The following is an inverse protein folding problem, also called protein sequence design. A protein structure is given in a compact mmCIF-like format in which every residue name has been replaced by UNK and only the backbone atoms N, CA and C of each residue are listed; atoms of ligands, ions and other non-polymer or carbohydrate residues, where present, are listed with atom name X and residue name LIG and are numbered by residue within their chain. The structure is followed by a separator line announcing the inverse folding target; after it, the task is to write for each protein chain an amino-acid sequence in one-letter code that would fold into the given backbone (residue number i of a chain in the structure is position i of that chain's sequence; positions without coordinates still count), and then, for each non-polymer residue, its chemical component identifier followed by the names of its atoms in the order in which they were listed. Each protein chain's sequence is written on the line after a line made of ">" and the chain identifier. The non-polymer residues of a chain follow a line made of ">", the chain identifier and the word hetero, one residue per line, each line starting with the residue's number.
data_IF_255638913253
#
_entry.id   IF_255638913253
#
_cell.length_a   1.000
_cell.length_b   1.000
_cell.length_c   1.000
_cell.angle_alpha   90.00
_cell.angle_beta   90.00
_cell.angle_gamma   90.00
#
_symmetry.space_group_name_H-M   'P 1'
#
loop_
_entity.id
_entity.type
_entity.pdbx_description
1 polymer ?
#
# COMPACT_ATOMS: atom_id res chain seq x y z
N UNK A 1 -13.50 2.25 12.53
CA UNK A 1 -12.45 3.33 11.91
C UNK A 1 -11.68 2.02 10.93
N UNK A 2 -11.60 1.85 9.62
CA UNK A 2 -11.34 0.54 9.33
C UNK A 2 -9.77 1.26 8.83
N UNK A 3 -9.02 0.84 8.41
CA UNK A 3 -7.22 0.62 7.88
C UNK A 3 -7.09 -0.09 6.75
N UNK A 4 -6.10 0.36 5.72
CA UNK A 4 -5.44 -0.44 5.43
C UNK A 4 -3.87 -0.44 5.05
N UNK A 5 -3.37 -1.76 5.24
CA UNK A 5 -1.81 -1.63 5.33
C UNK A 5 -1.70 -2.92 5.40
N UNK A 6 -0.87 -2.73 5.24
CA UNK A 6 0.71 -4.41 4.99
C UNK A 6 1.96 -4.14 5.98
N UNK A 7 2.91 -5.19 6.28
CA UNK A 7 3.84 -4.86 7.40
C UNK A 7 4.55 -4.32 6.21
N UNK A 8 4.50 -4.84 5.12
CA UNK A 8 5.21 -4.21 4.24
C UNK A 8 5.31 -2.91 4.11
N UNK A 9 4.14 -2.21 4.21
CA UNK A 9 4.28 -0.57 4.51
C UNK A 9 4.51 0.22 6.15
N UNK A 10 4.59 -0.67 6.69
CA UNK A 10 4.80 -0.21 8.15
C UNK A 10 3.14 -0.10 8.50
N UNK A 11 2.43 -0.50 8.18
CA UNK A 11 0.42 -0.28 8.46
C UNK A 11 0.22 0.89 7.60
N UNK A 12 1.04 1.66 7.26
CA UNK A 12 0.62 3.31 6.45
C UNK A 12 0.43 3.49 5.08
N UNK A 13 -1.12 3.03 4.75
CA UNK A 13 -1.80 3.90 3.79
C UNK A 13 -2.91 3.92 3.97
N UNK A 14 -4.32 3.15 4.02
CA UNK A 14 -5.35 4.35 3.87
C UNK A 14 -6.00 4.40 5.53
N UNK A 15 -7.10 5.27 5.59
CA UNK A 15 -7.81 5.31 6.82
C UNK A 15 -9.07 6.10 6.23
N UNK A 16 -10.12 5.15 7.65
CA UNK A 16 -11.05 6.18 7.47
C UNK A 16 -11.16 7.22 8.49
N UNK A 17 -11.38 8.43 8.29
CA UNK A 17 -11.50 9.36 8.90
C UNK A 17 -12.42 9.58 10.25
N UNK A 18 -11.98 9.74 10.69
CA UNK A 18 -13.63 10.39 11.81
C UNK A 18 -15.00 11.07 11.10
N UNK A 19 -16.21 11.09 11.12
CA UNK A 19 -16.84 11.77 9.97
C UNK A 19 -16.68 11.34 8.65
N UNK A 20 -16.42 10.91 8.27
CA UNK A 20 -16.18 10.40 7.08
C UNK A 20 -16.69 8.93 6.72
N UNK A 21 -16.80 8.10 7.98
CA UNK A 21 -17.05 6.70 7.74
C UNK A 21 -18.25 6.38 6.87
N UNK A 22 -18.35 5.36 5.73
CA UNK A 22 -19.07 4.56 4.74
C UNK A 22 -18.70 3.27 4.76
N UNK A 23 -19.95 2.56 4.97
CA UNK A 23 -20.05 1.21 4.47
C UNK A 23 -19.29 0.38 3.63
N UNK A 24 -17.93 -0.52 3.59
CA UNK A 24 -17.31 -0.71 2.41
C UNK A 24 -16.49 0.23 1.78
N UNK A 25 -15.98 1.19 2.69
CA UNK A 25 -14.91 2.38 2.19
C UNK A 25 -14.09 2.49 3.15
N UNK A 26 -13.20 1.58 2.58
CA UNK A 26 -11.71 1.89 4.08
C UNK A 26 -11.14 3.76 4.46
N UNK A 27 -11.39 4.40 3.29
CA UNK A 27 -11.07 6.03 3.32
C UNK A 27 -10.22 6.22 2.72
N UNK A 28 -9.59 7.16 2.64
CA UNK A 28 -8.33 8.00 1.85
C UNK A 28 -7.23 7.46 2.45
N UNK A 29 -6.18 7.97 0.81
CA UNK A 29 -4.24 7.54 1.30
C UNK A 29 -4.22 8.66 2.30
N UNK A 30 -3.38 7.78 3.23
CA UNK A 30 -2.70 8.64 4.36
C UNK A 30 -1.84 10.16 3.20
N UNK A 31 -1.56 11.39 4.17
CA UNK A 31 -0.48 12.04 3.67
C UNK A 31 0.73 11.15 3.16
N UNK A 32 1.29 11.62 1.95
CA UNK A 32 2.45 11.22 1.47
C UNK A 32 2.64 9.76 0.41
N UNK A 33 1.42 9.20 0.80
CA UNK A 33 1.09 7.52 0.45
C UNK A 33 0.36 7.85 -1.07
N UNK A 34 1.49 7.57 -1.68
CA UNK A 34 0.84 7.44 -3.76
C UNK A 34 0.17 6.32 -3.20
N UNK A 35 -1.12 6.09 -4.31
CA UNK A 35 -2.27 5.30 -4.52
C UNK A 35 -1.83 4.98 -6.17
N UNK A 36 -2.00 3.86 -6.79
CA UNK A 36 -2.35 3.84 -8.40
C UNK A 36 -3.25 2.45 -8.46
N UNK A 37 -4.03 2.06 -9.65
CA UNK A 37 -4.39 0.74 -10.02
C UNK A 37 -3.31 0.61 -11.08
N UNK A 38 -2.77 -0.90 -11.39
CA UNK A 38 -1.88 -1.07 -12.23
C UNK A 38 -2.89 -2.07 -13.57
N UNK A 39 -2.30 -1.70 -14.92
CA UNK A 39 -3.07 -2.52 -15.91
C UNK A 39 -3.83 -3.16 -15.89
N UNK A 40 -3.42 -4.47 -14.73
CA UNK A 40 -4.05 -5.92 -14.33
C UNK A 40 -4.95 -5.03 -13.37
N UNK A 41 -5.57 -4.27 -12.81
CA UNK A 41 -6.54 -3.87 -11.71
C UNK A 41 -6.01 -4.22 -10.07
N UNK A 42 -4.55 -4.40 -9.97
CA UNK A 42 -4.06 -4.27 -8.78
C UNK A 42 -4.02 -2.86 -8.01
N UNK A 43 -4.07 -2.75 -6.65
CA UNK A 43 -4.01 -1.66 -6.23
C UNK A 43 -2.23 -1.41 -5.99
N UNK A 44 -1.37 -0.24 -6.05
CA UNK A 44 -0.33 -0.57 -6.04
C UNK A 44 0.00 0.91 -4.88
N UNK A 45 0.86 0.82 -3.91
CA UNK A 45 1.45 1.54 -3.15
C UNK A 45 2.58 2.39 -2.88
N UNK A 46 2.98 3.46 -2.68
CA UNK A 46 4.54 4.12 -2.24
C UNK A 46 4.47 4.90 -0.85
N UNK A 47 4.89 5.28 -0.19
CA UNK A 47 5.14 6.12 0.68
C UNK A 47 6.44 5.87 0.96
N UNK A 48 7.22 6.98 2.43
CA UNK A 48 8.18 6.66 3.11
C UNK A 48 8.01 5.58 3.94
N UNK A 49 7.34 4.84 4.16
CA UNK A 49 7.13 3.79 5.15
C UNK A 49 6.97 2.27 3.86
N UNK A 50 7.26 2.42 3.29
CA UNK A 50 7.46 1.11 1.88
C UNK A 50 8.92 0.63 2.74
N UNK A 51 8.75 -0.79 2.79
CA UNK A 51 9.91 -0.97 3.43
C UNK A 51 10.77 -1.07 2.08
N UNK A 52 12.60 -1.52 2.69
CA UNK A 52 13.47 -1.66 1.49
C UNK A 52 13.52 -2.86 1.09
N UNK A 53 12.80 -4.14 1.64
CA UNK A 53 13.09 -5.46 1.31
C UNK A 53 13.09 -6.49 2.26
N UNK A 54 12.84 -7.72 1.69
CA UNK A 54 12.67 -8.93 2.42
C UNK A 54 14.20 -8.97 2.76
N UNK A 55 14.65 -9.33 4.32
CA UNK A 55 16.22 -9.48 4.95
C UNK A 55 16.65 -11.08 4.13
N UNK A 56 17.53 -10.87 3.17
CA UNK A 56 18.41 -12.10 2.59
C UNK A 56 17.74 -12.52 1.77
N UNK A 57 16.53 -12.03 1.38
CA UNK A 57 15.53 -12.04 0.30
C UNK A 57 15.57 -11.29 -1.13
N UNK A 58 16.66 -10.70 -1.47
CA UNK A 58 16.46 -9.94 -2.61
C UNK A 58 15.57 -10.24 -4.11
N UNK A 59 15.43 -11.33 -4.53
CA UNK A 59 14.31 -11.88 -5.81
C UNK A 59 13.26 -11.78 -5.04
N UNK A 60 12.40 -12.06 -3.55
CA UNK A 60 11.14 -11.75 -3.32
C UNK A 60 10.44 -10.30 -3.24
N UNK A 61 12.22 -9.71 -3.08
CA UNK A 61 12.14 -8.16 -2.84
C UNK A 61 11.72 -7.34 -4.19
N UNK A 62 12.20 -7.69 -5.36
CA UNK A 62 12.05 -7.63 -6.21
C UNK A 62 10.61 -8.12 -6.91
N UNK A 63 9.88 -9.20 -6.10
CA UNK A 63 9.09 -9.43 -6.94
C UNK A 63 7.86 -8.38 -6.19
N UNK A 64 7.72 -7.91 -5.73
CA UNK A 64 6.76 -7.54 -4.70
C UNK A 64 6.77 -5.78 -5.05
N UNK A 65 8.47 -4.99 -5.63
CA UNK A 65 8.31 -3.81 -5.51
C UNK A 65 8.33 -3.47 -7.33
N UNK A 66 7.65 -2.58 -7.27
CA UNK A 66 8.06 -2.41 -8.94
C UNK A 66 9.54 -1.51 -8.90
N UNK A 67 9.49 -1.48 -10.49
CA UNK A 67 10.62 -0.84 -10.83
C UNK A 67 10.75 1.00 -10.32
N UNK A 68 9.61 1.44 -10.35
CA UNK A 68 9.39 2.93 -9.34
C UNK A 68 9.30 2.72 -7.97
N UNK A 69 9.50 1.87 -7.48
CA UNK A 69 9.49 1.57 -6.32
C UNK A 69 8.07 1.83 -5.34
N UNK A 70 6.61 1.53 -6.36
CA UNK A 70 5.75 1.18 -5.30
C UNK A 70 5.87 -0.88 -5.20
N UNK A 71 5.14 -0.72 -4.02
CA UNK A 71 4.89 -2.12 -3.47
C UNK A 71 3.27 -2.47 -4.18
N UNK A 72 3.62 -3.84 -4.57
CA UNK A 72 2.68 -4.61 -5.20
C UNK A 72 1.33 -5.16 -4.11
N UNK A 73 0.27 -5.03 -3.78
CA UNK A 73 -0.17 -5.56 -2.64
C UNK A 73 -0.77 -6.43 -2.94
N UNK A 74 -1.07 -6.86 -4.37
CA UNK A 74 -1.96 -8.29 -4.26
C UNK A 74 -3.28 -8.38 -4.18
N UNK A 75 -3.96 -7.02 -3.82
CA UNK A 75 -5.28 -6.69 -3.76
C UNK A 75 -5.78 -5.99 -5.33
N UNK A 76 -7.40 -6.30 -5.26
CA UNK A 76 -8.35 -5.67 -6.21
C UNK A 76 -9.14 -4.76 -6.10
#
# INVERSE_FOLDING_TARGET
>A
LEVYGMTENSGYSHVCRPGRQKTGWIGQNSPGVEVRISDEGEVQVRSGATMVGYYKEPEKTAEVLTADGFLRTGDK
#
